data_IF_624708390510
#
_entry.id   IF_624708390510
#
_cell.length_a   1.000
_cell.length_b   1.000
_cell.length_c   1.000
_cell.angle_alpha   90.00
_cell.angle_beta   90.00
_cell.angle_gamma   90.00
#
_symmetry.space_group_name_H-M   'P 1'
#
loop_
_entity.id
_entity.type
_entity.pdbx_description
1 polymer ?
#
# COMPACT_ATOMS: atom_id res chain seq x y z
N UNK A 1 53.01 -5.61 -2.92
CA UNK A 1 52.40 -4.71 -3.69
C UNK A 1 51.55 -5.16 -4.91
N UNK A 2 50.45 -5.95 -4.12
CA UNK A 2 49.73 -7.24 -5.16
C UNK A 2 48.70 -6.80 -5.61
N UNK A 3 48.74 -6.51 -7.08
CA UNK A 3 47.90 -6.11 -8.02
C UNK A 3 46.56 -7.25 -8.16
N UNK A 4 45.46 -6.70 -7.50
CA UNK A 4 44.09 -7.81 -7.42
C UNK A 4 43.71 -7.88 -9.24
N UNK A 5 44.16 -9.08 -9.96
CA UNK A 5 43.35 -9.48 -10.85
C UNK A 5 42.01 -8.64 -11.44
N UNK A 6 41.98 -7.79 -12.37
CA UNK A 6 40.92 -7.05 -13.13
C UNK A 6 39.35 -8.01 -13.37
N UNK A 7 39.83 -9.32 -13.88
CA UNK A 7 38.78 -10.45 -13.55
C UNK A 7 38.05 -10.61 -12.85
N UNK A 8 38.83 -10.60 -11.21
CA UNK A 8 37.79 -10.70 -9.90
C UNK A 8 37.05 -9.60 -9.70
N UNK A 9 37.08 -8.17 -10.56
CA UNK A 9 36.49 -7.12 -10.10
C UNK A 9 35.19 -7.39 -10.69
N UNK A 10 35.43 -8.06 -12.01
CA UNK A 10 33.83 -8.38 -12.87
C UNK A 10 33.38 -9.06 -12.18
N UNK A 11 34.01 -10.28 -12.30
CA UNK A 11 33.09 -11.19 -11.36
C UNK A 11 31.99 -10.44 -10.12
N UNK A 12 33.26 -10.37 -9.35
CA UNK A 12 32.70 -9.48 -8.46
C UNK A 12 30.93 -8.77 -8.38
N UNK A 13 31.42 -7.79 -9.36
CA UNK A 13 30.37 -6.74 -9.96
C UNK A 13 28.97 -7.81 -10.65
N UNK A 14 29.40 -8.86 -11.47
CA UNK A 14 28.27 -9.69 -12.30
C UNK A 14 27.68 -10.48 -10.58
N UNK A 15 28.01 -10.76 -9.93
CA UNK A 15 27.56 -11.95 -9.40
C UNK A 15 26.93 -10.60 -7.95
N UNK A 16 27.34 -9.32 -7.89
CA UNK A 16 26.26 -8.12 -7.30
C UNK A 16 25.11 -7.92 -8.00
N UNK A 17 25.50 -8.03 -9.24
CA UNK A 17 23.70 -7.63 -10.29
C UNK A 17 23.03 -8.62 -10.15
N UNK A 18 23.84 -9.84 -10.69
CA UNK A 18 22.30 -11.07 -10.11
C UNK A 18 21.89 -11.45 -9.33
N UNK A 19 22.52 -10.73 -7.43
CA UNK A 19 22.19 -11.19 -6.61
C UNK A 19 20.61 -9.71 -6.23
N UNK A 20 21.18 -8.89 -6.75
CA UNK A 20 20.23 -7.65 -6.86
C UNK A 20 18.91 -8.00 -7.47
N UNK A 21 19.27 -8.76 -8.79
CA UNK A 21 17.56 -8.72 -9.90
C UNK A 21 16.79 -9.90 -9.10
N UNK A 22 17.76 -10.89 -8.32
CA UNK A 22 16.61 -12.09 -7.67
C UNK A 22 15.53 -11.62 -6.57
N UNK A 23 16.02 -9.92 -6.00
CA UNK A 23 15.68 -9.91 -4.84
C UNK A 23 14.03 -9.84 -4.83
N UNK A 24 12.91 -11.22 -4.84
CA UNK A 24 11.83 -10.58 -4.33
C UNK A 24 10.73 -9.77 -3.99
N UNK A 25 10.02 -9.32 -5.17
CA UNK A 25 9.20 -7.83 -4.46
C UNK A 25 8.72 -8.29 -3.19
N UNK A 26 9.34 -7.28 -2.51
CA UNK A 26 8.26 -7.20 -0.89
C UNK A 26 6.59 -6.85 -1.64
N UNK A 27 5.50 -7.61 -1.16
CA UNK A 27 4.40 -7.35 -1.18
C UNK A 27 4.30 -5.61 -0.64
N UNK A 28 3.45 -4.61 -1.24
CA UNK A 28 3.55 -3.35 -0.99
C UNK A 28 2.49 -3.34 0.13
N UNK A 29 1.84 -4.03 0.80
CA UNK A 29 1.57 -4.15 2.36
C UNK A 29 1.60 -5.17 3.18
N UNK A 30 2.71 -5.65 3.06
CA UNK A 30 3.26 -6.97 3.85
C UNK A 30 2.24 -7.85 3.66
N UNK A 31 1.35 -8.18 4.79
CA UNK A 31 0.71 -9.60 5.17
C UNK A 31 -0.62 -9.20 3.66
N UNK A 32 -1.40 -10.04 3.22
CA UNK A 32 -2.24 -9.75 2.35
C UNK A 32 -3.53 -9.22 3.46
N UNK A 33 -4.22 -7.98 2.93
CA UNK A 33 -5.19 -7.38 3.85
C UNK A 33 -6.78 -7.91 3.74
N UNK A 34 -6.85 -7.93 4.50
CA UNK A 34 -8.69 -8.59 5.12
C UNK A 34 -9.31 -7.14 4.05
N UNK A 35 -10.30 -7.01 3.19
CA UNK A 35 -11.04 -6.96 2.70
C UNK A 35 -12.62 -6.35 2.98
N UNK A 36 -13.41 -5.81 4.10
CA UNK A 36 -14.74 -5.68 4.30
C UNK A 36 -15.40 -4.70 3.42
N UNK A 37 -16.22 -5.38 2.68
CA UNK A 37 -17.29 -4.46 1.93
C UNK A 37 -18.70 -4.44 2.51
N UNK A 38 -18.57 -3.22 3.11
CA UNK A 38 -19.92 -3.06 3.52
C UNK A 38 -20.85 -2.46 2.69
N UNK A 39 -22.40 -2.64 2.49
CA UNK A 39 -23.22 -1.62 1.69
C UNK A 39 -24.20 -2.21 2.25
N UNK A 40 -25.14 -0.53 2.00
CA UNK A 40 -26.69 -0.70 2.02
C UNK A 40 -27.33 -0.61 0.97
N UNK A 41 -28.65 -0.89 1.53
CA UNK A 41 -30.06 -0.89 0.41
C UNK A 41 -30.18 0.31 0.44
N UNK A 42 -30.71 1.16 -0.66
CA UNK A 42 -30.90 2.14 -1.21
C UNK A 42 -30.87 3.33 -0.56
N UNK A 43 -29.66 3.26 0.14
CA UNK A 43 -28.45 4.55 0.89
C UNK A 43 -28.07 5.23 -0.37
N UNK A 44 -29.15 6.67 0.01
CA UNK A 44 -28.49 7.75 -1.14
C UNK A 44 -27.51 8.62 -0.47
N UNK A 45 -27.09 9.67 -1.48
CA UNK A 45 -26.08 10.10 -0.95
C UNK A 45 -26.44 11.23 0.05
N UNK A 46 -27.27 12.14 0.04
CA UNK A 46 -27.68 12.75 1.16
C UNK A 46 -27.84 12.46 2.67
N UNK A 47 -28.44 11.28 3.08
CA UNK A 47 -28.75 11.19 4.04
C UNK A 47 -27.61 10.40 4.90
N UNK A 48 -26.25 11.50 4.93
CA UNK A 48 -24.93 11.04 5.49
C UNK A 48 -24.43 12.37 6.49
N UNK A 49 -24.36 12.62 7.42
CA UNK A 49 -23.71 13.56 8.19
C UNK A 49 -22.46 14.41 7.62
N UNK A 50 -21.41 13.60 7.33
CA UNK A 50 -20.01 14.41 6.55
C UNK A 50 -20.83 14.80 4.92
N UNK A 51 -22.00 14.58 4.97
CA UNK A 51 -22.28 15.80 3.77
C UNK A 51 -23.35 16.85 3.80
N UNK A 52 -23.27 17.14 5.36
CA UNK A 52 -24.05 18.46 5.59
C UNK A 52 -25.58 18.00 6.06
N UNK A 53 -25.69 16.70 6.38
CA UNK A 53 -27.02 16.57 6.75
C UNK A 53 -27.37 17.37 7.97
N UNK A 54 -28.79 18.11 7.95
CA UNK A 54 -28.80 19.06 9.18
C UNK A 54 -29.39 18.39 10.63
N UNK A 55 -29.96 17.12 10.37
CA UNK A 55 -30.32 16.02 11.79
C UNK A 55 -29.88 14.69 11.56
N UNK A 56 -28.79 14.48 10.37
CA UNK A 56 -28.95 12.81 10.43
C UNK A 56 -27.71 12.85 10.77
N UNK A 57 -27.40 11.99 12.25
CA UNK A 57 -25.75 11.85 12.82
C UNK A 57 -25.25 10.23 12.19
N UNK A 58 -24.27 10.27 11.47
CA UNK A 58 -23.64 9.07 11.14
C UNK A 58 -22.29 8.51 12.01
N UNK A 59 -21.92 8.98 13.04
CA UNK A 59 -21.22 9.08 13.82
C UNK A 59 -19.97 7.89 13.38
N UNK A 60 -20.56 6.70 12.72
CA UNK A 60 -19.09 5.78 12.48
C UNK A 60 -18.76 5.84 10.61
N UNK A 61 -19.88 6.35 9.85
CA UNK A 61 -19.57 6.84 8.55
C UNK A 61 -19.01 7.75 8.59
N UNK A 62 -18.87 8.90 9.55
CA UNK A 62 -18.30 10.12 9.96
C UNK A 62 -17.18 10.07 10.23
N UNK A 63 -16.72 9.18 11.00
CA UNK A 63 -15.41 8.89 11.20
C UNK A 63 -14.41 8.27 10.17
N UNK A 64 -15.20 7.18 9.72
CA UNK A 64 -14.33 7.14 7.76
C UNK A 64 -14.35 7.46 7.06
N UNK A 65 -15.06 8.67 6.95
CA UNK A 65 -15.16 9.66 5.53
C UNK A 65 -13.44 10.75 6.43
N UNK A 66 -13.38 10.46 7.66
CA UNK A 66 -12.39 11.60 7.95
C UNK A 66 -10.80 10.84 7.85
N UNK A 67 -11.26 9.21 7.38
CA UNK A 67 -9.68 8.67 7.92
C UNK A 67 -9.38 8.09 6.24
N UNK A 68 -10.36 7.80 5.06
CA UNK A 68 -10.42 7.85 3.75
C UNK A 68 -9.84 8.50 3.03
N UNK A 69 -9.21 7.60 1.89
CA UNK A 69 -9.20 8.14 0.86
C UNK A 69 -9.99 8.58 -0.20
N UNK A 70 -10.05 9.67 -0.86
CA UNK A 70 -11.07 10.01 -1.72
C UNK A 70 -10.60 10.29 -2.98
#
# INVERSE_FOLDING_TARGET
>A
MFRLPSYLLVVTFVFASVTASLRAAKPAFGKKPNIILMMTDDQGYAPVGRHGHPWIHTPHLDAMYDKSTR
#
